data_IF_810619610330
#
_entry.id   IF_810619610330
#
_cell.length_a   1.000
_cell.length_b   1.000
_cell.length_c   1.000
_cell.angle_alpha   90.00
_cell.angle_beta   90.00
_cell.angle_gamma   90.00
#
_symmetry.space_group_name_H-M   'P 1'
#
loop_
_entity.id
_entity.type
_entity.pdbx_description
1 polymer ?
#
# COMPACT_ATOMS: atom_id res chain seq x y z
N UNK A 1 -10.58 3.71 -8.15
CA UNK A 1 -8.86 3.65 -7.63
C UNK A 1 -8.10 2.43 -7.81
N UNK A 2 -8.46 1.98 -6.99
CA UNK A 2 -7.70 -0.11 -7.14
C UNK A 2 -7.21 -0.09 -8.68
N UNK A 3 -8.25 -0.18 -9.23
CA UNK A 3 -7.70 -0.76 -10.83
C UNK A 3 -6.76 0.11 -11.32
N UNK A 4 -6.56 1.77 -11.31
CA UNK A 4 -5.39 2.24 -11.70
C UNK A 4 -4.53 2.13 -11.15
N UNK A 5 -4.20 2.02 -9.44
CA UNK A 5 -3.35 1.46 -9.35
C UNK A 5 -2.92 0.13 -9.86
N UNK A 6 -3.44 -0.84 -9.67
CA UNK A 6 -2.57 -1.93 -10.14
C UNK A 6 -2.14 -1.63 -12.06
N UNK A 7 -2.66 -0.81 -12.23
CA UNK A 7 -2.52 -0.80 -13.83
C UNK A 7 -0.78 -0.16 -13.79
N UNK A 8 -1.18 0.98 -12.65
CA UNK A 8 0.08 1.83 -12.85
C UNK A 8 1.61 0.95 -12.47
N UNK A 9 1.12 -0.03 -11.62
CA UNK A 9 2.39 -0.81 -10.55
C UNK A 9 2.59 -1.99 -12.02
N UNK A 10 1.71 -2.23 -13.18
CA UNK A 10 2.28 -2.97 -14.02
C UNK A 10 2.91 -2.67 -14.88
N UNK A 11 2.14 -1.47 -15.49
CA UNK A 11 2.67 -1.07 -16.58
C UNK A 11 4.01 0.27 -16.98
N UNK A 12 3.76 0.51 -15.45
CA UNK A 12 5.07 1.97 -15.51
C UNK A 12 6.08 1.44 -14.46
N UNK A 13 5.61 0.61 -13.64
CA UNK A 13 6.65 0.05 -12.16
C UNK A 13 6.76 -1.45 -12.88
N UNK A 14 6.46 -1.95 -13.43
CA UNK A 14 6.92 -3.63 -14.06
C UNK A 14 6.73 -4.08 -13.06
N UNK A 15 5.72 -4.49 -12.08
CA UNK A 15 5.80 -5.39 -11.33
C UNK A 15 4.88 -6.55 -11.85
N UNK A 16 5.50 -7.88 -11.52
CA UNK A 16 4.69 -9.08 -12.12
C UNK A 16 2.94 -8.64 -11.56
N UNK A 17 2.15 -9.26 -12.08
CA UNK A 17 0.80 -9.31 -11.57
C UNK A 17 0.51 -10.58 -10.89
N UNK A 18 1.61 -11.31 -11.08
CA UNK A 18 1.38 -12.77 -10.25
C UNK A 18 1.88 -12.33 -8.85
N UNK A 19 2.94 -11.32 -8.28
CA UNK A 19 2.90 -11.06 -7.10
C UNK A 19 1.93 -10.31 -6.66
N UNK A 20 0.65 -10.08 -7.01
CA UNK A 20 0.01 -8.87 -6.30
C UNK A 20 -1.27 -9.77 -5.98
N UNK A 21 -1.90 -9.18 -4.93
CA UNK A 21 -2.98 -10.29 -4.18
C UNK A 21 -3.79 -8.90 -3.23
N UNK A 22 -5.22 -9.12 -4.00
CA UNK A 22 -6.56 -8.12 -3.14
C UNK A 22 -6.55 -8.97 -2.21
N UNK A 23 -6.41 -8.50 -0.78
CA UNK A 23 -6.64 -8.39 0.36
C UNK A 23 -8.14 -7.56 1.04
N UNK A 24 -9.12 -8.60 1.09
CA UNK A 24 -10.09 -7.53 1.57
C UNK A 24 -10.02 -7.19 3.22
N UNK A 25 -9.57 -6.03 3.56
CA UNK A 25 -9.12 -5.75 4.59
C UNK A 25 -9.60 -6.68 6.33
N UNK A 26 -9.30 -7.36 6.58
CA UNK A 26 -10.43 -8.49 7.12
C UNK A 26 -10.04 -7.92 9.03
N UNK A 27 -8.61 -7.87 9.44
CA UNK A 27 -8.59 -8.10 10.29
C UNK A 27 -8.91 -6.88 11.69
N UNK A 28 -8.40 -5.82 10.29
CA UNK A 28 -8.18 -4.60 11.53
C UNK A 28 -9.83 -3.90 11.15
N UNK A 29 -10.51 -4.12 10.24
CA UNK A 29 -11.53 -3.12 9.34
C UNK A 29 -12.97 -4.10 9.08
N UNK A 30 -13.25 -4.80 10.14
CA UNK A 30 -14.66 -5.31 9.31
C UNK A 30 -15.65 -4.34 8.89
N UNK A 31 -16.18 -3.67 9.14
CA UNK A 31 -17.11 -2.98 8.76
C UNK A 31 -16.96 -2.10 7.30
N UNK A 32 -15.62 -1.96 7.30
CA UNK A 32 -15.18 -1.32 5.79
C UNK A 32 -15.29 -2.00 4.88
N UNK A 33 -15.50 -1.93 3.36
CA UNK A 33 -15.74 -2.50 2.35
C UNK A 33 -14.56 -2.30 1.54
N UNK A 34 -13.47 -2.37 2.04
CA UNK A 34 -12.16 -1.66 1.09
C UNK A 34 -11.77 -2.65 1.15
N UNK A 35 -11.08 -3.24 -0.29
CA UNK A 35 -10.04 -3.60 -0.55
C UNK A 35 -8.47 -3.08 -0.23
N UNK A 36 -7.33 -4.07 0.40
CA UNK A 36 -6.04 -3.55 0.12
C UNK A 36 -5.15 -4.39 -1.00
N UNK A 37 -4.25 -3.89 -1.74
CA UNK A 37 -3.64 -4.61 -2.53
C UNK A 37 -2.33 -4.64 -1.82
N UNK A 38 -1.64 -6.19 -1.85
CA UNK A 38 -0.77 -6.30 -1.39
C UNK A 38 0.26 -6.48 -2.66
N UNK A 39 1.15 -6.08 -2.70
CA UNK A 39 2.80 -6.24 -3.95
C UNK A 39 3.52 -7.77 -2.87
N UNK A 40 4.03 -8.78 -3.24
CA UNK A 40 4.85 -9.45 -2.77
C UNK A 40 6.02 -9.79 -3.59
N UNK A 41 7.77 -9.86 -2.68
CA UNK A 41 8.54 -9.77 -2.98
C UNK A 41 8.66 -11.68 -3.69
N UNK A 42 9.90 -11.94 -4.08
CA UNK A 42 10.04 -13.13 -5.08
C UNK A 42 10.16 -14.64 -3.49
N UNK A 43 9.85 -14.32 -2.76
CA UNK A 43 10.24 -14.95 -1.70
C UNK A 43 9.21 -15.38 -0.97
N UNK A 44 7.87 -14.46 -1.69
CA UNK A 44 6.43 -14.51 -1.34
C UNK A 44 6.02 -13.63 0.19
N UNK A 45 7.15 -12.68 1.08
CA UNK A 45 6.91 -11.75 1.46
C UNK A 45 6.27 -10.24 1.46
N UNK A 46 5.62 -9.56 1.87
CA UNK A 46 4.97 -8.46 1.28
C UNK A 46 5.49 -7.82 1.53
N UNK A 47 5.64 -6.76 -0.03
CA UNK A 47 6.52 -5.83 0.09
C UNK A 47 6.06 -4.46 -0.29
N UNK A 48 4.98 -4.15 -0.47
CA UNK A 48 4.19 -2.85 -0.83
C UNK A 48 2.99 -3.43 -0.33
N UNK A 49 2.04 -2.58 0.21
CA UNK A 49 1.02 -2.50 0.95
C UNK A 49 -0.07 -1.19 0.47
N UNK A 50 -1.04 -1.48 -0.08
CA UNK A 50 -2.00 -0.35 -1.29
C UNK A 50 -2.89 -0.03 -0.15
N UNK A 51 -3.22 1.18 0.23
CA UNK A 51 -4.77 1.37 0.74
C UNK A 51 -4.98 2.15 -0.25
N UNK A 52 -6.32 1.87 -0.45
CA UNK A 52 -7.19 2.45 -1.90
C UNK A 52 -7.87 3.22 -1.21
N UNK A 53 -8.66 4.65 -0.91
CA UNK A 53 -9.94 5.13 -0.66
C UNK A 53 -10.39 5.91 -1.48
N UNK A 54 -11.61 6.17 -1.35
CA UNK A 54 -12.47 6.68 -2.10
C UNK A 54 -11.71 8.31 -2.76
N UNK A 55 -12.49 8.55 -4.16
CA UNK A 55 -11.72 9.82 -4.18
C UNK A 55 -12.26 10.73 -3.45
N UNK A 56 -13.28 11.19 -3.06
CA UNK A 56 -13.72 11.73 -1.89
C UNK A 56 -12.99 12.04 -0.24
N UNK A 57 -12.39 11.15 -0.03
CA UNK A 57 -11.88 10.68 1.49
C UNK A 57 -10.50 11.54 1.35
N UNK A 58 -10.16 12.66 2.19
CA UNK A 58 -9.16 12.98 2.57
C UNK A 58 -7.89 12.29 3.17
N UNK A 59 -6.70 12.13 2.16
CA UNK A 59 -5.64 11.88 2.63
C UNK A 59 -4.81 12.46 3.93
N UNK A 60 -4.82 11.75 5.52
CA UNK A 60 -4.34 12.34 6.53
C UNK A 60 -3.65 12.07 7.49
N UNK A 61 -2.70 12.37 8.41
CA UNK A 61 -2.09 11.32 9.27
C UNK A 61 -2.59 10.24 9.78
N UNK A 62 -4.20 10.84 10.32
CA UNK A 62 -4.90 9.40 11.17
C UNK A 62 -4.98 8.40 9.91
N UNK A 63 -5.16 8.53 8.60
CA UNK A 63 -5.08 7.75 7.45
C UNK A 63 -3.52 6.68 7.56
N UNK A 64 -2.25 7.80 7.80
CA UNK A 64 -0.86 7.13 7.56
C UNK A 64 -0.86 6.03 8.96
N UNK A 65 -1.75 6.68 10.09
CA UNK A 65 -1.42 6.29 11.43
C UNK A 65 -2.23 4.43 11.21
N UNK A 66 -3.67 4.68 10.27
CA UNK A 66 -4.29 3.69 10.26
C UNK A 66 -3.42 2.42 9.39
N UNK A 67 -3.08 3.03 8.31
CA UNK A 67 -2.30 2.03 7.93
C UNK A 67 -1.00 1.59 8.19
N UNK A 68 -0.03 1.79 9.16
CA UNK A 68 1.14 1.60 9.55
C UNK A 68 0.54 0.57 11.16
N UNK A 69 -0.24 0.48 11.53
CA UNK A 69 -0.98 0.08 12.62
C UNK A 69 -1.22 -1.53 11.72
N UNK A 70 -1.99 -1.37 10.63
CA UNK A 70 -2.33 -2.51 9.86
C UNK A 70 -0.76 -3.54 9.75
N UNK A 71 -0.16 -2.43 8.79
CA UNK A 71 0.63 -2.86 8.66
C UNK A 71 1.87 -3.91 9.92
N UNK A 72 1.68 -3.51 10.94
CA UNK A 72 2.59 -4.53 11.86
C UNK A 72 2.32 -5.83 11.96
N UNK A 73 1.47 -6.01 11.48
CA UNK A 73 0.67 -7.80 11.05
C UNK A 73 1.39 -8.17 9.65
N UNK A 74 1.43 -7.16 8.79
CA UNK A 74 2.16 -7.88 7.24
C UNK A 74 3.29 -7.01 7.21
N UNK A 75 3.88 -6.42 7.53
CA UNK A 75 4.83 -5.94 7.67
C UNK A 75 5.74 -6.11 6.82
N UNK A 76 4.94 -5.14 5.70
CA UNK A 76 5.44 -4.62 4.18
C UNK A 76 6.74 -3.64 4.38
N UNK A 77 7.60 -3.56 2.98
CA UNK A 77 8.49 -2.36 3.25
C UNK A 77 7.92 -0.91 2.65
N UNK A 78 6.70 -0.76 1.80
CA UNK A 78 6.57 -0.04 1.93
C UNK A 78 5.12 0.28 1.99
N UNK A 79 4.57 1.22 2.42
CA UNK A 79 3.32 1.41 1.98
C UNK A 79 2.72 2.46 1.16
N UNK A 80 1.65 2.60 0.65
CA UNK A 80 1.18 3.40 -0.28
C UNK A 80 -0.63 4.01 -0.32
N UNK A 81 -0.89 5.18 0.13
CA UNK A 81 -2.20 5.49 0.40
C UNK A 81 -2.66 6.17 -0.75
N UNK A 82 -3.55 6.10 -1.30
CA UNK A 82 -4.49 6.71 -2.42
C UNK A 82 -5.16 6.71 -2.26
N UNK A 83 -6.12 8.20 -2.79
CA UNK A 83 -7.51 8.13 -3.16
C UNK A 83 -7.54 8.67 -4.73
N UNK A 84 -6.70 8.17 -5.98
CA UNK A 84 -6.95 8.33 -6.38
C UNK A 84 -6.75 9.87 -7.50
N UNK A 85 -6.51 10.50 -6.55
CA UNK A 85 -6.01 12.50 -6.78
C UNK A 85 -4.70 12.65 -6.40
N UNK A 86 -4.77 11.83 -4.83
CA UNK A 86 -3.46 12.24 -4.33
C UNK A 86 -3.45 10.55 -4.08
N UNK A 87 -1.48 10.60 -3.41
CA UNK A 87 -0.89 9.59 -3.26
C UNK A 87 0.21 10.18 -2.67
N UNK A 88 0.31 9.10 -0.99
CA UNK A 88 1.20 9.03 -0.42
C UNK A 88 1.92 7.55 -0.03
N UNK A 89 3.69 7.59 0.02
CA UNK A 89 3.96 6.44 -0.30
C UNK A 89 5.44 6.92 0.80
N UNK A 90 5.27 6.15 1.47
CA UNK A 90 5.70 5.74 2.38
C UNK A 90 7.29 4.70 2.42
N UNK A 91 8.51 4.73 2.96
CA UNK A 91 8.93 3.81 3.11
C UNK A 91 9.01 3.14 4.65
N UNK A 92 9.41 1.84 4.73
CA UNK A 92 9.13 1.14 6.57
C UNK A 92 10.69 1.54 7.00
N UNK A 93 11.43 2.45 7.48
CA UNK A 93 12.47 1.92 8.23
C UNK A 93 12.75 1.43 9.81
N UNK A 94 12.70 0.19 9.88
CA UNK A 94 12.54 -0.37 11.08
C UNK A 94 13.59 -0.26 11.87
N UNK A 95 14.73 0.31 11.72
CA UNK A 95 15.93 -0.05 12.69
C UNK A 95 15.63 1.26 13.16
N UNK A 96 14.82 2.50 12.37
CA UNK A 96 14.65 3.55 13.36
C UNK A 96 13.11 3.95 14.02
N UNK A 97 12.58 2.52 13.67
CA UNK A 97 11.33 2.53 14.04
C UNK A 97 10.35 3.95 13.40
N UNK A 98 10.47 4.07 12.01
CA UNK A 98 10.17 5.44 11.21
C UNK A 98 10.01 5.22 10.00
N UNK A 99 9.24 6.08 9.30
CA UNK A 99 8.63 6.20 7.99
C UNK A 99 9.41 7.31 7.15
N UNK A 100 9.64 6.98 6.37
CA UNK A 100 10.58 7.72 5.47
C UNK A 100 9.56 8.02 4.21
N UNK A 101 9.65 8.92 3.83
CA UNK A 101 8.23 10.00 2.47
C UNK A 101 9.01 9.44 0.77
N UNK A 102 8.40 9.23 0.42
CA UNK A 102 9.40 8.75 -1.23
C UNK A 102 8.57 9.83 -1.88
N UNK A 103 9.12 10.01 -3.24
CA UNK A 103 8.05 10.68 -4.15
C UNK A 103 7.34 9.70 -5.25
N UNK A 104 7.94 8.69 -4.85
CA UNK A 104 7.04 7.38 -5.80
C UNK A 104 7.39 6.21 -5.66
N UNK A 105 6.30 5.51 -5.96
CA UNK A 105 6.75 3.82 -5.36
C UNK A 105 8.18 2.96 -6.49
N UNK A 106 9.27 2.62 -5.67
CA UNK A 106 9.96 2.28 -6.49
C UNK A 106 9.88 1.17 -7.45
N UNK A 107 10.15 0.70 -8.36
CA UNK A 107 10.54 0.10 -9.35
C UNK A 107 10.55 -1.26 -9.53
N UNK A 108 10.10 -2.21 -9.99
CA UNK A 108 10.21 -3.76 -9.79
C UNK A 108 11.51 -3.86 -10.37
N UNK A 109 12.58 -4.78 -9.70
CA UNK A 109 13.82 -4.89 -10.33
C UNK A 109 13.71 -6.10 -10.80
#
# INVERSE_FOLDING_TARGET
VRQQMVNYLIAELHYPKGLMSIEAGLHYNKRQKRTDLVVYDNNGKPHILVECKAPDVKLSRETIFQVSTYNKELDANILVITNGKEMICLQVEREKNNLKTLDDIPPYK
#
